data_IF_074658150136
#
_entry.id   IF_074658150136
#
_cell.length_a   1.000
_cell.length_b   1.000
_cell.length_c   1.000
_cell.angle_alpha   90.00
_cell.angle_beta   90.00
_cell.angle_gamma   90.00
#
_symmetry.space_group_name_H-M   'P 1'
#
loop_
_entity.id
_entity.type
_entity.pdbx_description
1 polymer ?
#
# COMPACT_ATOMS: atom_id res chain seq x y z
N UNK A 1 -6.41 7.22 -8.27
CA UNK A 1 -4.17 7.35 -8.93
C UNK A 1 -3.92 8.40 -9.36
N UNK A 2 -2.79 9.34 -8.68
CA UNK A 2 -2.63 10.40 -9.54
C UNK A 2 -1.62 10.22 -10.55
N UNK A 3 -1.19 10.61 -11.92
CA UNK A 3 -0.07 10.07 -13.20
C UNK A 3 0.14 11.48 -12.94
N UNK A 4 1.35 11.12 -13.35
CA UNK A 4 2.21 12.66 -13.61
C UNK A 4 2.95 11.94 -14.88
N UNK A 5 3.30 12.64 -16.16
CA UNK A 5 4.26 12.43 -17.04
C UNK A 5 5.88 13.23 -16.53
N UNK A 6 6.66 12.80 -17.31
CA UNK A 6 8.37 12.65 -16.27
C UNK A 6 8.18 14.56 -16.57
N UNK A 7 8.03 15.28 -16.91
CA UNK A 7 7.86 16.50 -17.11
C UNK A 7 7.12 17.12 -15.42
N UNK A 8 6.48 16.03 -14.79
CA UNK A 8 5.59 16.42 -13.57
C UNK A 8 4.61 17.35 -13.57
N UNK A 9 3.78 17.62 -15.16
CA UNK A 9 2.50 17.55 -15.67
C UNK A 9 1.32 16.30 -15.41
N UNK A 10 0.16 17.05 -14.93
CA UNK A 10 -0.51 15.97 -15.07
C UNK A 10 -1.40 14.79 -15.97
N UNK A 11 -1.28 13.98 -16.08
CA UNK A 11 -1.35 13.06 -17.29
C UNK A 11 -2.49 11.94 -16.94
N UNK A 12 -3.46 12.43 -17.10
CA UNK A 12 -4.61 11.30 -16.64
C UNK A 12 -5.21 11.55 -18.10
N UNK A 13 -5.60 10.64 -18.89
CA UNK A 13 -6.28 11.19 -20.21
C UNK A 13 -7.95 11.16 -20.00
N UNK A 14 -8.04 12.00 -20.39
CA UNK A 14 -9.66 13.09 -20.27
C UNK A 14 -10.53 11.95 -21.18
N UNK A 15 -11.35 10.94 -20.28
CA UNK A 15 -12.09 10.04 -20.70
C UNK A 15 -13.22 10.53 -21.29
N UNK A 16 -13.55 10.95 -22.31
CA UNK A 16 -14.89 11.56 -23.23
C UNK A 16 -16.22 11.15 -22.77
N UNK A 17 -16.32 10.01 -22.28
CA UNK A 17 -17.37 10.08 -22.01
C UNK A 17 -18.26 10.53 -20.60
N UNK A 18 -18.94 11.78 -21.07
CA UNK A 18 -19.69 12.64 -20.24
C UNK A 18 -20.39 12.06 -19.12
N UNK A 19 -20.92 10.54 -19.62
CA UNK A 19 -21.59 9.48 -18.26
C UNK A 19 -21.16 9.11 -17.04
N UNK A 20 -19.42 9.25 -17.29
CA UNK A 20 -18.84 8.69 -16.20
C UNK A 20 -19.23 10.10 -15.04
N UNK A 21 -19.59 10.68 -15.18
CA UNK A 21 -20.19 11.93 -14.05
C UNK A 21 -21.61 12.52 -13.75
N UNK A 22 -21.70 11.04 -13.84
CA UNK A 22 -23.22 10.52 -13.59
C UNK A 22 -23.78 10.88 -12.39
N UNK A 23 -25.03 11.83 -11.93
CA UNK A 23 -25.08 12.34 -10.67
C UNK A 23 -24.82 11.11 -9.41
N UNK A 24 -25.50 9.72 -9.71
CA UNK A 24 -24.85 9.04 -9.06
C UNK A 24 -23.44 8.71 -8.16
N UNK A 25 -22.27 8.82 -9.14
CA UNK A 25 -20.91 9.28 -8.93
C UNK A 25 -20.77 9.71 -8.06
N UNK A 26 -21.19 10.97 -8.25
CA UNK A 26 -20.76 12.51 -7.90
C UNK A 26 -21.69 12.26 -6.33
N UNK A 27 -22.99 11.73 -6.08
CA UNK A 27 -23.14 11.37 -5.05
C UNK A 27 -22.35 10.63 -4.30
N UNK A 28 -22.24 9.17 -4.56
CA UNK A 28 -21.22 8.29 -4.16
C UNK A 28 -19.83 8.36 -3.26
N UNK A 29 -19.65 9.47 -4.87
CA UNK A 29 -17.93 10.27 -4.15
C UNK A 29 -18.21 11.46 -3.15
N UNK A 30 -18.74 11.72 -3.24
CA UNK A 30 -19.36 13.09 -2.13
C UNK A 30 -19.56 12.22 -0.78
N UNK A 31 -20.24 11.15 -0.71
CA UNK A 31 -20.64 10.35 0.62
C UNK A 31 -19.27 9.71 1.00
N UNK A 32 -18.94 9.01 0.40
CA UNK A 32 -17.25 8.54 0.29
C UNK A 32 -16.34 9.15 1.34
N UNK A 33 -16.23 10.76 0.74
CA UNK A 33 -15.37 12.61 1.05
C UNK A 33 -16.14 12.16 2.93
N UNK A 34 -17.28 12.63 2.79
CA UNK A 34 -17.89 12.92 4.24
C UNK A 34 -17.77 11.69 5.06
N UNK A 35 -18.01 10.04 4.92
CA UNK A 35 -17.63 8.82 5.57
C UNK A 35 -16.22 9.47 6.06
N UNK A 36 -15.02 9.57 5.04
CA UNK A 36 -13.97 9.33 5.50
C UNK A 36 -13.24 10.61 6.27
N UNK A 37 -14.06 11.93 6.14
CA UNK A 37 -13.96 12.62 6.82
C UNK A 37 -14.76 12.69 8.72
N UNK A 38 -15.88 11.88 8.52
CA UNK A 38 -16.39 11.54 9.73
C UNK A 38 -15.17 10.63 10.36
N UNK A 39 -14.68 9.63 10.01
CA UNK A 39 -13.94 8.44 10.72
C UNK A 39 -12.93 9.37 10.90
N UNK A 40 -11.77 10.40 10.57
CA UNK A 40 -10.56 11.15 10.64
C UNK A 40 -11.08 12.08 11.84
N UNK A 41 -12.17 12.49 12.12
CA UNK A 41 -12.79 13.38 13.31
C UNK A 41 -13.29 12.37 14.06
N UNK A 42 -13.67 11.19 14.45
CA UNK A 42 -13.59 10.73 15.34
C UNK A 42 -12.41 10.07 16.42
N UNK A 43 -12.00 10.10 15.34
CA UNK A 43 -10.59 9.24 16.27
C UNK A 43 -9.11 10.43 15.88
N UNK A 44 -8.20 10.21 16.86
CA UNK A 44 -6.48 11.50 16.61
C UNK A 44 -5.65 10.70 15.27
N UNK A 45 -6.07 11.49 14.68
CA UNK A 45 -5.29 10.96 13.58
C UNK A 45 -4.25 12.48 12.89
N UNK A 46 -3.07 11.77 13.00
CA UNK A 46 -1.65 13.00 12.47
C UNK A 46 -1.51 12.72 10.79
N UNK A 47 -1.40 13.52 10.47
CA UNK A 47 -0.74 13.21 8.99
C UNK A 47 0.60 13.80 8.96
N UNK A 48 1.65 13.68 8.61
CA UNK A 48 3.07 14.20 8.42
C UNK A 48 3.43 14.24 6.66
N UNK A 49 4.32 15.22 6.37
CA UNK A 49 4.42 14.96 4.90
C UNK A 49 6.07 15.34 5.05
N UNK A 50 6.87 14.15 5.37
CA UNK A 50 7.91 14.33 5.65
C UNK A 50 8.72 12.92 5.04
N UNK A 51 10.23 12.99 4.97
CA UNK A 51 11.00 11.31 4.61
C UNK A 51 10.22 10.23 5.76
N UNK A 52 10.63 8.83 5.45
CA UNK A 52 9.50 7.56 5.82
C UNK A 52 10.39 7.47 7.10
N UNK A 53 12.39 7.76 6.73
CA UNK A 53 12.90 7.44 8.37
C UNK A 53 12.65 8.45 9.41
N UNK A 54 12.13 9.43 9.08
CA UNK A 54 12.04 10.77 9.80
C UNK A 54 10.72 9.79 10.96
N UNK A 55 9.92 9.43 10.16
CA UNK A 55 8.29 9.05 10.84
C UNK A 55 8.68 7.54 11.31
N UNK A 56 9.68 6.75 10.62
CA UNK A 56 9.71 5.54 11.79
C UNK A 56 10.75 5.59 13.02
N UNK A 57 11.21 6.96 12.68
CA UNK A 57 12.38 7.25 14.00
C UNK A 57 11.05 7.74 15.22
N UNK A 58 10.03 8.40 14.43
CA UNK A 58 8.96 8.63 15.84
C UNK A 58 8.55 7.03 16.71
N UNK A 59 8.59 5.92 16.02
CA UNK A 59 7.93 4.87 16.85
C UNK A 59 8.43 4.62 17.64
N UNK A 60 7.57 3.92 18.82
CA UNK A 60 8.06 3.38 20.38
C UNK A 60 7.32 1.92 20.38
N UNK A 61 8.46 1.10 21.25
CA UNK A 61 8.02 0.10 21.37
C UNK A 61 6.08 -0.02 22.00
N UNK A 62 5.74 -0.90 21.47
CA UNK A 62 4.53 -1.13 21.27
C UNK A 62 3.42 -0.39 20.30
N UNK A 63 4.19 -0.01 19.30
CA UNK A 63 3.94 0.89 18.40
C UNK A 63 3.70 -0.39 17.07
N UNK A 64 2.77 -0.19 16.20
CA UNK A 64 2.85 -1.18 14.41
C UNK A 64 2.91 -0.43 13.77
N UNK A 65 4.33 -0.37 12.78
CA UNK A 65 4.58 0.41 11.37
C UNK A 65 3.90 -0.56 10.35
N UNK A 66 2.87 0.42 9.44
CA UNK A 66 3.19 -0.39 8.20
C UNK A 66 3.75 0.58 7.05
N UNK A 67 4.46 -0.47 6.35
CA UNK A 67 4.84 0.53 5.54
C UNK A 67 4.34 -0.15 3.96
N UNK A 68 4.42 0.91 2.71
CA UNK A 68 3.54 0.55 1.67
C UNK A 68 4.41 1.36 0.58
N UNK A 69 6.25 0.80 0.55
CA UNK A 69 6.53 1.68 -0.49
C UNK A 69 6.33 1.00 -1.62
N UNK A 70 7.08 2.06 -3.03
CA UNK A 70 6.38 2.09 -4.04
C UNK A 70 7.65 0.55 -4.56
N UNK A 71 7.13 -0.48 -5.19
CA UNK A 71 7.75 -1.80 -5.24
C UNK A 71 8.89 -1.77 -6.18
N UNK A 72 10.16 -2.01 -5.49
CA UNK A 72 11.15 -1.97 -6.26
C UNK A 72 11.10 -2.78 -7.70
N UNK A 73 11.77 -2.26 -8.68
CA UNK A 73 12.17 -3.37 -9.82
C UNK A 73 10.42 -3.20 -10.38
N UNK A 74 9.57 -2.45 -10.20
CA UNK A 74 8.68 -2.32 -11.00
C UNK A 74 8.06 -1.26 -11.51
N UNK A 75 7.53 -0.57 -12.52
CA UNK A 75 7.21 0.24 -13.87
C UNK A 75 6.12 1.18 -12.62
N UNK A 76 6.64 1.50 -11.99
CA UNK A 76 5.47 2.61 -11.44
C UNK A 76 5.68 3.73 -11.58
N UNK A 77 4.31 4.82 -12.33
CA UNK A 77 4.14 5.89 -12.74
C UNK A 77 4.95 7.11 -11.49
N UNK A 78 5.14 6.55 -11.07
CA UNK A 78 5.59 7.89 -9.57
C UNK A 78 7.02 8.91 -9.95
N UNK A 79 6.41 9.60 -10.12
CA UNK A 79 7.71 11.07 -10.49
C UNK A 79 8.84 10.36 -10.18
N UNK A 80 9.33 10.15 -8.71
CA UNK A 80 10.56 9.71 -8.40
C UNK A 80 10.21 7.77 -8.06
N UNK A 81 11.01 7.32 -9.03
CA UNK A 81 11.13 5.75 -8.51
C UNK A 81 11.84 5.36 -7.48
N UNK A 82 11.39 4.01 -6.79
CA UNK A 82 12.15 3.71 -6.06
C UNK A 82 13.33 3.12 -6.15
N UNK A 83 14.27 3.17 -5.50
CA UNK A 83 15.44 3.33 -6.43
C UNK A 83 15.90 1.68 -4.52
N UNK A 84 17.05 1.24 -4.90
CA UNK A 84 17.93 0.24 -4.29
C UNK A 84 17.90 1.03 -2.87
N UNK A 85 18.76 1.75 -3.00
CA UNK A 85 19.04 3.15 -2.04
C UNK A 85 17.90 3.22 -1.23
N UNK A 86 16.92 3.72 -1.66
CA UNK A 86 15.54 3.78 -0.57
C UNK A 86 15.20 2.57 -0.19
N UNK A 87 15.56 1.16 -0.47
CA UNK A 87 15.04 0.33 -0.06
C UNK A 87 15.95 -0.03 0.95
N UNK A 88 17.16 0.08 0.79
CA UNK A 88 18.48 0.01 1.74
C UNK A 88 18.10 0.76 3.09
N UNK A 89 17.98 2.16 2.95
CA UNK A 89 17.44 3.21 3.89
C UNK A 89 16.49 2.94 4.88
N UNK A 90 15.57 2.27 3.98
CA UNK A 90 13.77 1.46 4.58
C UNK A 90 14.37 0.40 5.35
N UNK A 91 15.24 -0.35 5.15
CA UNK A 91 15.65 -1.82 5.67
C UNK A 91 16.18 -0.86 7.05
N UNK A 92 17.34 -0.33 6.78
CA UNK A 92 18.19 0.56 8.09
C UNK A 92 16.99 0.89 8.67
N UNK A 93 15.88 1.96 9.01
CA UNK A 93 15.05 2.32 9.75
C UNK A 93 14.17 1.54 10.48
N UNK A 94 13.90 0.31 9.85
CA UNK A 94 12.92 -0.77 10.92
C UNK A 94 13.75 -1.54 11.30
N UNK A 95 15.10 -1.71 11.13
CA UNK A 95 16.09 -2.98 11.96
C UNK A 95 16.04 -2.54 13.35
N UNK A 96 15.90 -1.00 13.06
CA UNK A 96 16.35 0.04 14.67
C UNK A 96 15.74 0.54 15.41
N UNK A 97 14.48 0.38 14.66
CA UNK A 97 12.91 0.74 15.16
C UNK A 97 12.77 -0.47 16.20
N UNK A 98 12.37 0.27 17.82
CA UNK A 98 11.43 -1.03 18.87
C UNK A 98 10.05 -1.38 18.81
N UNK A 99 9.67 -0.76 17.76
CA UNK A 99 8.71 -0.83 17.02
C UNK A 99 8.11 -2.29 16.30
N UNK A 100 6.94 -2.91 16.36
CA UNK A 100 6.39 -4.18 15.54
C UNK A 100 6.53 -3.58 14.02
N UNK A 101 6.30 -4.20 12.91
CA UNK A 101 6.46 -3.65 11.49
C UNK A 101 6.16 -4.36 10.40
N UNK A 102 5.36 -3.72 9.92
CA UNK A 102 4.40 -5.12 9.14
C UNK A 102 5.02 -3.71 7.37
N UNK A 103 5.64 -4.68 6.38
CA UNK A 103 6.14 -4.37 4.92
C UNK A 103 5.24 -4.92 3.91
N UNK A 104 4.71 -4.17 3.33
CA UNK A 104 4.10 -4.80 2.33
C UNK A 104 4.62 -4.45 0.46
N UNK A 105 5.55 -5.58 0.04
CA UNK A 105 5.72 -5.62 -1.40
C UNK A 105 5.80 -7.18 -2.08
N UNK A 106 6.12 -6.93 -3.31
CA UNK A 106 6.03 -7.91 -3.99
C UNK A 106 7.00 -9.07 -4.01
N UNK A 107 6.65 -9.81 -4.20
CA UNK A 107 7.40 -11.37 -3.93
C UNK A 107 8.39 -11.62 -5.24
N UNK A 108 7.20 -12.45 -6.47
CA UNK A 108 7.87 -12.78 -7.45
C UNK A 108 6.72 -12.69 -8.55
N UNK A 109 6.48 -12.75 -9.76
CA UNK A 109 6.17 -13.30 -10.98
C UNK A 109 6.12 -14.76 -11.75
N UNK A 110 5.68 -15.43 -12.85
CA UNK A 110 6.41 -16.11 -13.76
C UNK A 110 7.90 -15.67 -14.25
N UNK A 111 7.94 -14.90 -14.58
CA UNK A 111 9.35 -14.06 -15.29
C UNK A 111 10.46 -13.47 -14.37
N UNK A 112 10.12 -12.62 -13.05
CA UNK A 112 11.08 -12.37 -12.48
C UNK A 112 10.63 -12.03 -10.72
N UNK A 113 12.15 -12.51 -9.90
CA UNK A 113 11.72 -12.42 -8.40
C UNK A 113 11.85 -11.08 -8.01
N UNK A 114 11.62 -10.52 -6.85
CA UNK A 114 12.40 -9.27 -6.25
C UNK A 114 13.59 -9.79 -5.55
N UNK A 115 14.67 -9.03 -5.97
CA UNK A 115 15.71 -9.11 -5.03
C UNK A 115 16.36 -9.07 -4.08
N UNK A 116 15.47 -7.55 -4.04
CA UNK A 116 15.48 -6.95 -2.28
C UNK A 116 14.88 -8.29 -1.20
N UNK A 117 14.09 -8.88 -1.15
CA UNK A 117 13.55 -10.28 -0.44
C UNK A 117 15.16 -11.04 -0.29
N UNK A 118 15.21 -11.23 -1.00
CA UNK A 118 16.73 -12.16 -0.67
C UNK A 118 17.94 -11.32 0.20
N UNK A 119 17.86 -10.11 -0.91
CA UNK A 119 18.93 -8.76 0.26
C UNK A 119 18.83 -8.81 1.48
N UNK A 120 17.47 -8.18 2.02
CA UNK A 120 17.42 -7.11 2.63
C UNK A 120 16.68 -8.01 4.21
N UNK A 121 14.98 -8.39 3.37
CA UNK A 121 14.02 -9.31 3.76
C UNK A 121 13.97 -10.92 4.51
N UNK A 122 14.61 -11.67 4.06
CA UNK A 122 14.68 -13.17 4.01
C UNK A 122 15.13 -13.34 5.49
N UNK A 123 15.61 -12.65 6.10
CA UNK A 123 15.36 -13.11 7.50
C UNK A 123 14.62 -12.61 8.74
N UNK A 124 13.29 -11.92 8.05
CA UNK A 124 12.30 -12.15 8.68
C UNK A 124 10.80 -12.92 8.66
N UNK A 125 9.74 -12.87 9.17
CA UNK A 125 8.80 -14.00 9.15
C UNK A 125 8.14 -13.55 7.59
N UNK A 126 7.67 -13.71 6.65
CA UNK A 126 7.69 -13.69 5.03
C UNK A 126 6.06 -14.65 4.89
N UNK A 127 4.72 -13.59 4.83
CA UNK A 127 3.51 -14.32 4.48
C UNK A 127 3.85 -13.96 2.79
N UNK A 128 3.01 -14.97 2.05
CA UNK A 128 2.52 -14.65 0.87
C UNK A 128 1.63 -14.69 0.18
N UNK A 129 1.05 -13.98 -0.87
CA UNK A 129 -0.30 -14.17 -1.01
C UNK A 129 -0.35 -14.06 -2.84
N UNK A 130 -1.12 -14.88 -3.55
CA UNK A 130 -1.33 -14.49 -5.19
C UNK A 130 -2.09 -13.59 -5.19
N UNK A 131 -2.37 -12.35 -6.11
CA UNK A 131 -2.90 -11.57 -6.56
C UNK A 131 -3.13 -11.12 -8.07
N UNK A 132 -4.19 -11.55 -8.44
CA UNK A 132 -4.53 -11.40 -10.07
C UNK A 132 -4.85 -9.73 -10.43
N UNK A 133 -3.73 -9.23 -11.12
CA UNK A 133 -4.23 -7.75 -11.27
C UNK A 133 -5.22 -7.55 -12.65
N UNK A 134 -6.74 -6.84 -12.30
CA UNK A 134 -7.35 -6.95 -13.56
C UNK A 134 -6.93 -5.66 -14.28
N UNK A 135 -6.57 -5.08 -13.70
CA UNK A 135 -5.91 -3.50 -14.10
C UNK A 135 -4.75 -3.45 -15.22
N UNK A 136 -4.69 -3.05 -16.55
CA UNK A 136 -3.71 -3.15 -17.69
C UNK A 136 -4.83 -3.18 -19.09
N UNK A 137 -3.87 -2.42 -19.69
CA UNK A 137 -4.89 -2.31 -20.83
C UNK A 137 -4.55 -3.62 -22.12
N UNK A 138 -3.83 -4.28 -21.79
CA UNK A 138 -3.67 -5.26 -22.92
C UNK A 138 -4.61 -6.52 -21.78
N UNK A 139 -4.89 -7.74 -22.31
CA UNK A 139 -5.24 -8.83 -21.41
C UNK A 139 -3.95 -9.62 -21.66
N UNK A 140 -3.00 -9.67 -22.40
CA UNK A 140 -1.93 -10.33 -22.02
C UNK A 140 -1.08 -9.75 -21.27
N UNK A 141 -1.39 -8.97 -20.62
CA UNK A 141 0.18 -8.20 -20.12
C UNK A 141 -0.81 -8.46 -18.09
N UNK A 142 -1.60 -9.45 -18.48
CA UNK A 142 -2.55 -9.52 -17.22
C UNK A 142 -1.69 -10.90 -16.56
N UNK A 143 -0.63 -10.58 -15.31
CA UNK A 143 -0.11 -11.70 -15.25
C UNK A 143 -0.60 -12.30 -13.64
N UNK A 144 -0.64 -13.39 -13.23
CA UNK A 144 -0.47 -13.25 -11.54
C UNK A 144 0.70 -12.93 -10.86
N UNK A 145 0.95 -11.98 -9.37
CA UNK A 145 1.88 -11.62 -8.80
C UNK A 145 1.42 -12.15 -7.68
N UNK A 146 2.89 -12.61 -6.97
CA UNK A 146 2.85 -12.96 -5.56
C UNK A 146 3.35 -11.62 -4.78
N UNK A 147 2.63 -11.25 -3.74
CA UNK A 147 2.86 -10.61 -2.64
C UNK A 147 3.18 -10.73 -1.54
N UNK A 148 4.05 -10.24 -0.73
CA UNK A 148 4.57 -10.27 0.19
C UNK A 148 4.22 -9.08 1.14
N UNK A 149 3.76 -9.89 2.67
CA UNK A 149 4.15 -9.02 3.62
C UNK A 149 4.99 -9.35 4.61
N UNK A 150 6.35 -8.41 5.16
CA UNK A 150 7.42 -9.22 5.67
C UNK A 150 7.23 -8.29 7.12
N UNK A 151 7.30 -9.22 8.17
CA UNK A 151 7.10 -8.89 9.80
C UNK A 151 8.10 -9.14 10.54
N UNK A 152 8.68 -8.21 11.44
CA UNK A 152 9.85 -8.62 12.62
C UNK A 152 8.90 -9.09 13.71
N UNK A 153 7.63 -10.13 13.68
CA UNK A 153 7.50 -11.00 14.87
C UNK A 153 6.57 -11.98 14.25
N UNK A 154 6.57 -12.84 15.03
CA UNK A 154 5.45 -13.89 14.95
C UNK A 154 4.14 -13.72 14.95
N UNK A 155 3.53 -14.04 13.54
CA UNK A 155 1.80 -14.47 13.25
C UNK A 155 1.78 -15.31 14.39
N UNK A 156 0.45 -15.06 15.52
CA UNK A 156 -0.34 -15.72 16.22
C UNK A 156 -1.02 -16.44 15.29
N UNK A 157 -1.60 -18.02 15.26
CA UNK A 157 -2.74 -18.27 14.80
C UNK A 157 -4.10 -17.69 14.89
N UNK A 158 -4.27 -16.92 13.80
CA UNK A 158 -5.51 -16.09 14.42
C UNK A 158 -6.32 -17.50 15.06
N UNK A 159 -6.69 -17.15 16.60
CA UNK A 159 -8.23 -17.42 16.97
C UNK A 159 -9.02 -16.96 16.33
N UNK A 160 -10.41 -17.68 15.84
CA UNK A 160 -11.11 -17.81 14.91
C UNK A 160 -11.95 -16.55 15.67
N UNK A 161 -11.78 -15.20 15.29
CA UNK A 161 -12.38 -13.67 15.82
C UNK A 161 -13.76 -14.19 14.87
N UNK A 162 -14.68 -14.53 15.27
CA UNK A 162 -15.73 -14.69 14.87
C UNK A 162 -15.88 -13.71 13.92
N UNK A 163 -16.68 -13.43 12.71
CA UNK A 163 -16.95 -12.74 11.50
C UNK A 163 -18.03 -11.61 12.13
N UNK A 164 -18.50 -11.94 12.82
CA UNK A 164 -19.58 -10.51 13.50
C UNK A 164 -18.84 -9.26 14.44
N UNK A 165 -17.81 -9.15 14.27
CA UNK A 165 -17.13 -8.49 15.08
C UNK A 165 -16.75 -7.35 13.45
N UNK A 166 -16.33 -7.45 12.71
CA UNK A 166 -15.31 -6.64 11.40
C UNK A 166 -16.27 -6.19 10.65
N UNK A 167 -17.90 -6.52 10.26
CA UNK A 167 -18.19 -5.60 9.19
C UNK A 167 -18.93 -4.92 9.88
N UNK A 168 -18.67 -3.27 10.33
CA UNK A 168 -19.56 -2.36 10.62
C UNK A 168 -20.56 -2.49 9.47
N UNK A 169 -21.83 -2.74 9.67
CA UNK A 169 -23.00 -2.62 8.53
C UNK A 169 -22.90 -1.37 8.24
N UNK A 170 -22.20 -0.61 6.92
CA UNK A 170 -22.29 0.22 6.39
C UNK A 170 -23.80 0.15 5.68
N UNK A 171 -24.98 0.64 6.62
CA UNK A 171 -26.45 1.14 6.47
C UNK A 171 -26.17 2.50 5.24
N UNK A 172 -26.07 2.03 3.71
CA UNK A 172 -26.26 3.12 2.98
C UNK A 172 -27.44 3.53 3.10
N UNK A 173 -28.05 4.77 3.74
CA UNK A 173 -29.44 5.17 3.74
C UNK A 173 -29.45 6.26 2.51
#
# INVERSE_FOLDING_TARGET
>A
MMRFNRKGEWNIPFCKKANRFAPAYITKICNQIRESSRVIKRYEWTFYNQDFVETINMAQEGDIIYCDPPYFGRYVDYYNGWTEADEERLYHALINTPAHFILSTWHHNEFRSNEMIDKYWNQFHIETQEHFYHGGGHIENRHAMVEALVFNFELQPAEVFHKEILQPELEFV
#
